data_IF_294468093957
#
_entry.id   IF_294468093957
#
_cell.length_a   1.000
_cell.length_b   1.000
_cell.length_c   1.000
_cell.angle_alpha   90.00
_cell.angle_beta   90.00
_cell.angle_gamma   90.00
#
_symmetry.space_group_name_H-M   'P 1'
#
loop_
_entity.id
_entity.type
_entity.pdbx_description
1 polymer ?
#
# COMPACT_ATOMS: atom_id res chain seq x y z
N UNK A 1 -12.48 -8.84 -15.29
CA UNK A 1 -13.53 -7.98 -14.07
C UNK A 1 -13.15 -6.59 -14.20
N UNK A 2 -13.94 -6.04 -14.64
CA UNK A 2 -14.28 -4.56 -14.98
C UNK A 2 -14.68 -3.59 -14.03
N UNK A 3 -14.49 -3.90 -12.93
CA UNK A 3 -14.54 -3.37 -11.35
C UNK A 3 -14.38 -1.92 -11.43
N UNK A 4 -14.88 -0.60 -11.83
CA UNK A 4 -14.69 0.92 -11.45
C UNK A 4 -15.21 1.40 -10.47
N UNK A 5 -14.47 1.71 -9.23
CA UNK A 5 -14.56 2.95 -8.37
C UNK A 5 -15.29 4.14 -8.76
N UNK A 6 -16.09 4.67 -7.60
CA UNK A 6 -17.18 6.02 -8.04
C UNK A 6 -16.13 6.81 -8.58
N UNK A 7 -14.60 6.73 -7.53
CA UNK A 7 -13.59 7.88 -7.73
C UNK A 7 -12.80 7.14 -9.47
N UNK A 8 -13.33 6.40 -9.90
CA UNK A 8 -12.48 6.04 -11.23
C UNK A 8 -11.30 5.01 -10.94
N UNK A 9 -11.07 4.37 -9.64
CA UNK A 9 -10.19 3.31 -10.03
C UNK A 9 -10.74 2.01 -10.61
N UNK A 10 -9.63 1.14 -11.38
CA UNK A 10 -10.49 0.43 -12.22
C UNK A 10 -9.44 -0.99 -11.93
N UNK A 11 -10.35 -2.14 -12.21
CA UNK A 11 -9.39 -3.85 -12.16
C UNK A 11 -9.64 -4.61 -10.78
N UNK A 12 -9.01 -5.17 -10.74
CA UNK A 12 -8.81 -5.88 -9.34
C UNK A 12 -8.06 -5.39 -8.51
N UNK A 13 -6.77 -4.60 -8.92
CA UNK A 13 -6.11 -3.81 -8.02
C UNK A 13 -6.29 -2.45 -7.89
N UNK A 14 -7.48 -2.17 -8.41
CA UNK A 14 -8.45 -0.76 -8.07
C UNK A 14 -7.17 0.17 -8.20
N UNK A 15 -6.48 0.28 -9.50
CA UNK A 15 -5.55 1.28 -9.77
C UNK A 15 -6.18 2.50 -10.56
N UNK A 16 -6.21 3.95 -9.83
CA UNK A 16 -6.05 4.68 -10.30
C UNK A 16 -5.48 5.29 -11.81
N UNK A 17 -5.97 5.59 -13.26
CA UNK A 17 -5.39 5.78 -14.19
C UNK A 17 -4.17 6.99 -14.04
N UNK A 18 -4.38 7.87 -13.50
CA UNK A 18 -2.86 8.70 -13.02
C UNK A 18 -1.84 8.16 -12.39
N UNK A 19 -2.20 7.03 -11.65
CA UNK A 19 -1.23 6.32 -10.62
C UNK A 19 -0.29 5.18 -12.00
N UNK A 20 -1.58 4.52 -12.85
CA UNK A 20 -1.22 3.70 -13.81
C UNK A 20 -0.18 4.19 -14.55
N UNK A 21 -0.54 5.28 -15.28
CA UNK A 21 0.63 6.44 -15.81
C UNK A 21 1.73 6.19 -15.48
N UNK A 22 1.63 6.97 -13.90
CA UNK A 22 2.95 6.86 -13.73
C UNK A 22 4.41 5.69 -13.63
N UNK A 23 3.09 4.21 -12.95
CA UNK A 23 3.94 3.16 -13.08
C UNK A 23 4.40 2.94 -14.24
N UNK A 24 3.65 2.99 -15.04
CA UNK A 24 3.71 2.29 -16.73
C UNK A 24 5.06 2.93 -16.98
N UNK A 25 5.35 4.59 -16.85
CA UNK A 25 6.55 4.94 -17.16
C UNK A 25 7.87 4.61 -16.31
N UNK A 26 7.48 4.34 -15.20
CA UNK A 26 8.64 4.15 -14.35
C UNK A 26 9.31 2.59 -14.96
N UNK A 27 8.12 1.37 -15.01
CA UNK A 27 8.63 0.10 -15.22
C UNK A 27 8.98 0.23 -16.94
N UNK A 28 8.71 0.84 -17.54
CA UNK A 28 9.21 1.06 -18.85
C UNK A 28 8.22 0.30 -20.11
N UNK A 29 7.07 0.15 -19.41
CA UNK A 29 5.71 -0.15 -20.30
C UNK A 29 5.06 0.99 -21.18
N UNK A 30 5.89 0.97 -22.49
CA UNK A 30 5.69 1.63 -23.82
C UNK A 30 4.17 1.25 -24.44
N UNK A 31 3.58 0.49 -24.25
CA UNK A 31 2.87 -0.24 -25.10
C UNK A 31 1.09 0.14 -24.02
N UNK A 32 1.38 0.57 -22.79
CA UNK A 32 0.61 1.34 -22.32
C UNK A 32 -0.53 2.31 -22.92
N UNK A 33 -1.74 2.12 -22.53
CA UNK A 33 -2.86 3.04 -22.81
C UNK A 33 -3.90 2.83 -21.97
N UNK A 34 -4.53 3.76 -21.68
CA UNK A 34 -5.60 4.15 -20.33
C UNK A 34 -6.70 2.41 -20.38
N UNK A 35 -7.06 2.22 -21.94
CA UNK A 35 -8.18 1.66 -22.00
C UNK A 35 -7.33 0.09 -21.57
N UNK A 36 -6.32 0.03 -21.35
CA UNK A 36 -5.30 -1.46 -21.15
C UNK A 36 -5.25 -2.17 -19.48
N UNK A 37 -5.93 -1.20 -18.59
CA UNK A 37 -6.15 -0.36 -17.46
C UNK A 37 -6.82 -1.75 -17.28
N UNK A 38 -7.65 -1.86 -17.98
CA UNK A 38 -9.01 -2.88 -17.00
C UNK A 38 -8.55 -4.39 -17.87
N UNK A 39 -7.31 -4.40 -18.69
CA UNK A 39 -7.20 -5.58 -18.81
C UNK A 39 -6.42 -6.16 -17.40
N UNK A 40 -6.44 -7.44 -16.99
CA UNK A 40 -6.01 -8.12 -15.55
C UNK A 40 -5.06 -8.50 -15.74
N UNK A 41 -4.01 -8.74 -16.89
CA UNK A 41 -2.29 -8.80 -16.22
C UNK A 41 -1.75 -7.20 -16.64
N UNK A 42 -2.39 -6.31 -17.54
CA UNK A 42 -1.49 -5.18 -17.09
C UNK A 42 -2.59 -4.31 -15.72
N UNK A 43 -3.36 -4.73 -15.55
CA UNK A 43 -3.77 -4.28 -13.99
C UNK A 43 -2.97 -4.67 -12.83
N UNK A 44 -3.04 -6.13 -12.46
CA UNK A 44 -2.26 -6.75 -11.79
C UNK A 44 -0.47 -6.36 -11.86
N UNK A 45 0.22 -6.11 -13.56
CA UNK A 45 1.25 -5.75 -12.99
C UNK A 45 1.45 -4.40 -12.67
N UNK A 46 0.92 -3.80 -12.90
CA UNK A 46 0.66 -1.93 -12.86
C UNK A 46 0.73 -1.84 -11.35
N UNK A 47 -0.31 -2.67 -10.66
CA UNK A 47 -1.09 -2.30 -9.02
C UNK A 47 0.43 -2.98 -8.16
N UNK A 48 0.88 -4.40 -8.74
CA UNK A 48 1.42 -4.88 -7.83
C UNK A 48 3.02 -3.97 -7.42
N UNK A 49 3.64 -3.41 -8.80
CA UNK A 49 4.80 -2.20 -9.10
C UNK A 49 4.46 -1.00 -8.01
N UNK A 50 3.41 -0.68 -8.21
CA UNK A 50 2.77 0.54 -7.69
C UNK A 50 2.60 -0.10 -5.80
N UNK A 51 2.26 -0.78 -5.30
CA UNK A 51 2.09 -1.52 -4.21
C UNK A 51 4.00 -1.88 -4.10
N UNK A 52 4.58 -2.02 -4.26
CA UNK A 52 6.23 -2.48 -3.73
C UNK A 52 6.81 -1.16 -4.22
N UNK A 53 6.52 0.31 -5.03
CA UNK A 53 6.84 1.21 -5.03
C UNK A 53 7.14 2.07 -3.28
N UNK A 54 5.53 1.96 -3.24
CA UNK A 54 4.92 2.51 -1.70
C UNK A 54 5.56 1.24 -0.63
N UNK A 55 6.06 0.21 -0.77
CA UNK A 55 6.55 -0.49 0.37
C UNK A 55 7.78 -0.29 0.47
N UNK A 56 8.64 0.01 -0.66
CA UNK A 56 10.30 0.74 -0.47
C UNK A 56 9.86 1.95 0.19
N UNK A 57 8.97 3.42 -0.37
CA UNK A 57 8.98 4.45 0.18
C UNK A 57 8.60 4.70 1.82
N UNK A 58 8.02 3.61 1.95
CA UNK A 58 7.78 3.47 3.62
C UNK A 58 8.52 1.91 4.14
N UNK A 59 9.75 2.21 3.76
CA UNK A 59 10.55 1.41 4.64
C UNK A 59 10.50 -0.34 5.21
N UNK A 60 9.70 -0.68 4.53
CA UNK A 60 9.22 -1.53 4.31
C UNK A 60 7.57 -2.20 4.91
N UNK A 61 7.07 -1.21 5.44
CA UNK A 61 5.85 -1.63 6.69
C UNK A 61 4.74 -1.86 5.56
N UNK A 62 4.24 -2.66 5.65
CA UNK A 62 2.59 -3.25 5.14
C UNK A 62 1.50 -2.51 5.65
N UNK A 63 1.80 -2.06 6.31
CA UNK A 63 0.57 -0.91 7.19
C UNK A 63 1.09 0.00 6.86
N UNK A 64 1.54 1.12 6.78
CA UNK A 64 1.88 2.55 6.18
C UNK A 64 2.07 1.77 4.33
N UNK A 65 2.20 1.14 3.76
CA UNK A 65 1.89 0.37 2.50
C UNK A 65 0.61 0.57 2.04
N UNK A 66 -0.09 -0.37 2.88
CA UNK A 66 -1.48 -0.82 2.44
C UNK A 66 -2.48 0.86 3.08
N UNK A 67 -2.14 1.52 3.67
CA UNK A 67 -2.71 2.48 4.08
C UNK A 67 -2.14 4.16 2.53
N UNK A 68 -1.71 3.83 2.34
CA UNK A 68 -0.63 4.42 0.98
C UNK A 68 -1.53 4.03 0.06
N UNK A 69 -1.58 2.90 -0.01
CA UNK A 69 -2.33 2.65 -1.24
C UNK A 69 -3.93 2.79 -1.68
N UNK A 70 -4.39 2.41 -0.44
CA UNK A 70 -6.03 3.20 -0.34
C UNK A 70 -5.87 4.52 -0.22
N UNK A 71 -5.42 5.32 0.36
CA UNK A 71 -5.15 6.81 1.11
C UNK A 71 -4.57 8.15 0.11
N UNK A 72 -3.52 7.00 -0.50
CA UNK A 72 -2.34 7.93 -1.11
C UNK A 72 -1.33 8.26 -0.13
N UNK A 73 0.06 7.83 -0.37
CA UNK A 73 1.26 8.12 0.04
C UNK A 73 1.46 9.32 1.13
N UNK A 74 0.95 10.00 0.49
CA UNK A 74 1.16 11.84 1.26
C UNK A 74 0.62 11.85 2.58
N UNK A 75 -0.70 11.04 2.78
CA UNK A 75 -1.79 10.76 3.85
C UNK A 75 -0.72 10.16 5.57
N UNK A 76 -0.26 8.87 4.14
CA UNK A 76 0.15 7.52 5.14
C UNK A 76 1.56 8.39 6.00
N UNK A 77 2.18 9.06 5.31
CA UNK A 77 3.32 9.71 5.29
C UNK A 77 2.93 10.72 6.61
N UNK A 78 2.02 11.28 6.40
CA UNK A 78 1.44 12.43 7.55
C UNK A 78 1.14 11.65 8.79
N UNK A 79 0.71 10.43 8.66
CA UNK A 79 0.04 9.76 9.48
C UNK A 79 1.14 9.09 10.37
N UNK A 80 2.36 8.76 9.79
CA UNK A 80 3.42 8.86 10.61
C UNK A 80 4.62 9.83 11.35
N UNK A 81 4.59 10.61 10.54
CA UNK A 81 5.32 11.85 11.13
C UNK A 81 4.45 12.35 12.58
N UNK A 82 3.18 12.18 13.18
CA UNK A 82 2.83 12.55 14.04
C UNK A 82 3.35 11.21 15.25
N UNK A 83 4.03 10.07 15.19
CA UNK A 83 4.60 9.16 16.01
C UNK A 83 5.95 10.04 16.82
N UNK A 84 5.57 9.72 17.82
CA UNK A 84 6.98 10.43 18.70
C UNK A 84 7.99 9.19 19.34
N UNK A 85 7.34 7.75 19.16
CA UNK A 85 8.04 6.72 19.52
C UNK A 85 7.95 5.25 18.75
N UNK A 86 8.37 4.42 18.78
CA UNK A 86 7.92 3.20 17.53
C UNK A 86 6.61 3.14 18.47
N UNK A 87 5.43 2.36 17.38
CA UNK A 87 4.38 1.60 17.83
C UNK A 87 3.70 0.44 17.21
N UNK A 88 3.89 -0.63 18.08
CA UNK A 88 2.86 -1.77 17.20
C UNK A 88 2.09 -1.29 16.14
N UNK A 89 2.00 -2.21 15.11
CA UNK A 89 1.59 -1.68 13.55
C UNK A 89 -0.07 -2.07 13.89
N UNK A 90 -0.75 -2.52 15.16
CA UNK A 90 -1.84 -2.80 15.30
C UNK A 90 -2.36 -1.86 16.03
N UNK A 91 -1.95 -1.11 16.89
CA UNK A 91 -2.39 0.34 17.35
C UNK A 91 -2.35 1.23 16.42
N UNK A 92 -1.04 1.38 15.42
CA UNK A 92 -1.01 2.06 14.30
C UNK A 92 -2.36 1.98 13.38
N UNK A 93 -2.52 0.95 12.81
CA UNK A 93 -4.25 0.99 12.35
C UNK A 93 -5.04 1.38 12.99
N UNK A 94 -5.44 1.19 14.08
CA UNK A 94 -6.57 2.00 14.83
C UNK A 94 -6.25 3.12 14.76
N UNK A 95 -5.22 3.96 14.85
CA UNK A 95 -5.10 5.45 14.69
C UNK A 95 -5.47 6.13 13.62
N UNK A 96 -4.99 5.27 12.55
CA UNK A 96 -5.98 6.20 11.21
C UNK A 96 -6.44 7.02 11.35
N UNK A 97 -7.08 7.92 10.82
CA UNK A 97 -8.67 8.94 10.94
C UNK A 97 -9.70 8.44 10.33
N UNK A 98 -9.24 7.90 8.80
CA UNK A 98 -10.28 7.63 7.68
C UNK A 98 -10.80 6.16 7.92
N UNK A 99 -12.08 6.09 8.32
CA UNK A 99 -12.45 4.61 8.60
C UNK A 99 -12.44 3.79 7.29
N UNK A 100 -12.73 4.04 6.22
CA UNK A 100 -12.55 3.66 5.29
C UNK A 100 -10.94 3.04 5.06
N UNK A 101 -10.12 3.63 5.11
CA UNK A 101 -8.54 3.29 5.00
C UNK A 101 -8.21 2.30 6.43
N UNK A 102 -8.82 2.47 7.45
CA UNK A 102 -8.26 1.63 8.46
C UNK A 102 -9.07 0.05 8.58
N UNK A 103 -10.03 0.36 7.99
CA UNK A 103 -10.77 -0.92 7.62
C UNK A 103 -10.13 -1.78 6.72
N UNK A 104 -9.72 -1.19 5.47
CA UNK A 104 -9.27 -1.38 4.59
C UNK A 104 -7.77 -2.08 4.46
N UNK A 105 -6.81 -1.50 5.52
CA UNK A 105 -5.52 -2.29 6.09
C UNK A 105 -5.92 -3.40 6.67
N UNK A 106 -6.82 -3.33 7.56
CA UNK A 106 -7.18 -4.32 8.28
C UNK A 106 -7.83 -5.40 7.87
N UNK A 107 -8.23 -5.67 6.84
CA UNK A 107 -8.89 -6.59 5.89
C UNK A 107 -7.66 -6.60 5.19
N UNK A 108 -7.41 -6.78 4.54
CA UNK A 108 -6.08 -6.41 3.40
C UNK A 108 -5.05 -7.80 4.40
N UNK A 109 -4.57 -7.02 5.49
CA UNK A 109 -3.40 -7.67 6.12
C UNK A 109 -4.08 -9.32 6.60
N UNK A 110 -5.21 -9.05 7.07
CA UNK A 110 -5.82 -10.15 7.86
C UNK A 110 -5.66 -11.27 6.53
N UNK A 111 -6.88 -10.62 5.67
CA UNK A 111 -6.29 -11.96 4.41
C UNK A 111 -5.22 -11.98 3.94
N UNK A 112 -4.07 -11.26 3.89
CA UNK A 112 -2.95 -11.62 3.56
C UNK A 112 -2.72 -12.58 3.98
N UNK A 113 -2.31 -12.86 5.36
CA UNK A 113 -2.13 -13.47 6.31
C UNK A 113 -2.58 -15.13 5.95
N UNK A 114 -4.09 -14.97 6.09
CA UNK A 114 -4.76 -16.07 5.75
C UNK A 114 -4.28 -17.02 4.65
N UNK A 115 -4.36 -16.33 3.42
CA UNK A 115 -4.23 -16.55 2.32
C UNK A 115 -2.80 -17.36 1.76
N UNK A 116 -1.80 -16.47 3.07
CA UNK A 116 -0.24 -17.01 2.69
C UNK A 116 -0.25 -18.61 3.78
N UNK A 117 -1.26 -18.90 4.77
CA UNK A 117 -1.11 -20.23 5.25
C UNK A 117 -1.87 -21.24 4.29
N UNK A 118 -2.89 -20.84 3.75
CA UNK A 118 -3.71 -21.66 2.93
C UNK A 118 -2.59 -21.89 1.53
N UNK A 119 -2.16 -20.74 0.96
CA UNK A 119 -1.14 -21.42 -0.43
C UNK A 119 0.34 -22.13 0.07
N UNK A 120 1.01 -21.46 1.21
CA UNK A 120 1.88 -21.97 1.38
C UNK A 120 2.28 -23.18 2.56
N UNK A 121 0.87 -23.34 3.39
CA UNK A 121 1.60 -24.21 4.28
C UNK A 121 2.01 -23.45 6.15
N UNK A 122 2.53 -22.33 5.76
CA UNK A 122 3.04 -21.36 6.43
C UNK A 122 2.38 -20.10 6.61
N UNK A 123 1.87 -20.34 8.14
CA UNK A 123 0.97 -18.95 8.89
C UNK A 123 2.04 -18.21 9.61
N UNK A 124 1.87 -16.93 8.70
CA UNK A 124 3.06 -15.96 9.35
C UNK A 124 1.51 -14.76 10.38
N UNK A 125 1.57 -14.81 11.90
CA UNK A 125 0.79 -14.54 12.41
C UNK A 125 0.36 -12.97 12.12
N UNK A 126 -0.55 -12.91 12.06
CA UNK A 126 -1.34 -10.89 11.80
C UNK A 126 -0.52 -9.82 12.53
N UNK A 127 -0.36 -10.20 13.59
CA UNK A 127 0.92 -9.08 15.13
C UNK A 127 1.96 -9.61 14.19
N UNK A 128 2.93 -10.62 13.62
CA UNK A 128 4.28 -10.21 12.54
C UNK A 128 4.05 -9.42 11.34
N UNK A 129 3.34 -9.68 10.80
CA UNK A 129 2.61 -9.02 9.01
C UNK A 129 2.21 -7.17 9.66
N UNK A 130 1.68 -6.85 10.80
CA UNK A 130 1.55 -5.76 11.10
C UNK A 130 2.88 -5.08 12.06
N UNK A 131 3.74 -5.87 12.54
CA UNK A 131 5.24 -5.45 13.03
C UNK A 131 4.82 -3.74 13.97
N UNK A 132 6.18 -3.62 13.31
CA UNK A 132 6.12 -1.90 14.12
C UNK A 132 6.56 -0.88 13.71
N UNK A 133 5.89 0.24 13.94
CA UNK A 133 6.41 1.45 13.20
C UNK A 133 7.44 2.51 13.80
N UNK A 134 8.38 2.95 12.70
CA UNK A 134 8.89 3.42 13.74
C UNK A 134 8.81 4.95 13.13
N UNK A 135 8.71 6.03 13.75
CA UNK A 135 8.82 7.57 13.22
C UNK A 135 9.81 7.95 12.02
N UNK A 136 9.78 8.58 11.38
CA UNK A 136 10.63 8.93 10.22
C UNK A 136 11.64 9.26 11.14
N UNK A 137 12.77 8.71 11.14
CA UNK A 137 14.01 9.41 11.37
C UNK A 137 14.57 11.14 11.39
N UNK A 138 14.54 11.62 12.35
CA UNK A 138 15.05 13.11 11.67
C UNK A 138 16.16 12.88 10.92
N UNK A 139 16.19 13.57 9.57
CA UNK A 139 17.69 13.74 8.97
C UNK A 139 18.38 14.74 10.08
N UNK A 140 19.21 14.07 10.62
CA UNK A 140 20.43 14.97 10.99
C UNK A 140 20.75 15.47 10.14
N UNK A 141 20.62 16.74 9.67
CA UNK A 141 21.53 17.83 8.55
C UNK A 141 22.66 17.65 9.12
N UNK A 142 23.94 16.61 9.15
CA UNK A 142 24.99 16.70 9.52
C UNK A 142 25.40 18.07 8.63
N UNK A 143 25.14 19.39 9.41
CA UNK A 143 25.70 20.42 8.91
C UNK A 143 27.19 20.35 9.49
N UNK A 144 28.32 20.75 8.70
CA UNK A 144 29.65 20.32 9.11
C UNK A 144 29.85 22.31 10.21
#
# INVERSE_FOLDING_TARGET
MNATSSVGASGLMQVMPNTAKYVAKKIGMTSYTQEKLKDTNTNLTLGSNYLNMVLVDLDGSWVLASAAYNAGPSRSKLWRERLNAPVEGAIFAETIPFHETRTYVKNVLSNASYYSGVMTGQTISLKQRLGTIAPKAAIQSELP
#
